data_IF_347030374327
#
_entry.id   IF_347030374327
#
_cell.length_a   1.000
_cell.length_b   1.000
_cell.length_c   1.000
_cell.angle_alpha   90.00
_cell.angle_beta   90.00
_cell.angle_gamma   90.00
#
_symmetry.space_group_name_H-M   'P 1'
#
loop_
_entity.id
_entity.type
_entity.pdbx_description
1 polymer ?
#
# COMPACT_ATOMS: atom_id res chain seq x y z
N UNK A 1 -4.50 24.01 -26.07
CA UNK A 1 -3.94 23.94 -24.72
C UNK A 1 -4.25 22.22 -24.88
N UNK A 2 -3.87 21.07 -24.19
CA UNK A 2 -4.14 19.70 -24.32
C UNK A 2 -5.30 19.51 -23.57
N UNK A 3 -5.72 18.61 -23.97
CA UNK A 3 -7.15 17.87 -23.14
C UNK A 3 -6.95 17.98 -21.71
N UNK A 4 -7.69 17.38 -20.61
CA UNK A 4 -7.97 17.20 -19.55
C UNK A 4 -7.04 15.68 -19.51
N UNK A 5 -7.44 14.63 -20.11
CA UNK A 5 -7.38 13.50 -20.14
C UNK A 5 -5.70 13.58 -20.92
N UNK A 6 -5.34 14.38 -21.86
CA UNK A 6 -3.95 14.28 -22.47
C UNK A 6 -3.15 14.73 -21.31
N UNK A 7 -3.61 16.08 -20.58
CA UNK A 7 -2.90 16.89 -19.27
C UNK A 7 -2.72 15.43 -18.47
N UNK A 8 -3.42 14.45 -17.57
CA UNK A 8 -3.38 13.79 -16.88
C UNK A 8 -2.60 12.42 -17.42
N UNK A 9 -2.51 12.29 -18.20
CA UNK A 9 -2.00 11.01 -18.83
C UNK A 9 -0.65 11.75 -19.20
N UNK A 10 0.09 12.64 -19.56
CA UNK A 10 1.13 13.04 -19.42
C UNK A 10 1.76 13.32 -17.97
N UNK A 11 0.95 13.81 -16.76
CA UNK A 11 1.42 14.25 -15.82
C UNK A 11 1.82 13.05 -15.00
N UNK A 12 0.31 12.23 -14.92
CA UNK A 12 0.83 10.78 -14.17
C UNK A 12 1.70 9.71 -14.68
N UNK A 13 2.27 9.64 -15.96
CA UNK A 13 3.65 9.41 -16.40
C UNK A 13 4.86 9.91 -15.71
N UNK A 14 4.96 11.00 -15.60
CA UNK A 14 5.85 11.93 -15.06
C UNK A 14 6.19 11.80 -13.81
N UNK A 15 5.03 11.67 -12.79
CA UNK A 15 5.11 10.90 -11.51
C UNK A 15 5.58 9.63 -11.48
N UNK A 16 4.72 8.64 -12.30
CA UNK A 16 5.48 7.19 -12.28
C UNK A 16 6.82 7.40 -12.24
N UNK A 17 7.54 7.86 -13.34
CA UNK A 17 8.92 8.11 -13.33
C UNK A 17 9.43 8.30 -12.12
N UNK A 18 9.24 9.64 -11.82
CA UNK A 18 9.76 9.86 -10.78
C UNK A 18 9.69 9.05 -9.56
N UNK A 19 8.56 8.20 -9.07
CA UNK A 19 8.33 7.60 -7.96
C UNK A 19 9.13 6.34 -7.92
N UNK A 20 9.06 5.79 -9.40
CA UNK A 20 10.11 4.78 -9.96
C UNK A 20 11.87 4.87 -9.36
N UNK A 21 12.05 6.36 -9.80
CA UNK A 21 13.73 6.60 -9.34
C UNK A 21 13.41 7.45 -8.00
N UNK A 22 12.76 7.44 -7.05
CA UNK A 22 12.79 7.70 -5.68
C UNK A 22 13.09 6.78 -5.07
N UNK A 23 11.73 5.50 -5.37
CA UNK A 23 11.73 4.36 -4.17
C UNK A 23 12.99 3.10 -5.03
N UNK A 24 13.60 3.17 -6.15
CA UNK A 24 14.48 2.11 -6.65
C UNK A 24 15.80 1.70 -5.41
N UNK A 25 16.24 2.33 -4.33
CA UNK A 25 17.08 2.69 -3.74
C UNK A 25 16.46 1.61 -2.41
N UNK A 26 15.24 1.89 -2.34
CA UNK A 26 14.60 1.65 -1.35
C UNK A 26 14.00 0.20 -0.85
N UNK A 27 13.67 0.26 -2.76
CA UNK A 27 12.94 -0.82 -2.98
C UNK A 27 14.25 -2.33 -2.99
N UNK A 28 15.48 -1.95 -3.60
CA UNK A 28 16.30 -2.75 -3.61
C UNK A 28 17.05 -3.16 -1.80
N UNK A 29 16.84 -2.84 -1.42
CA UNK A 29 17.21 -2.42 0.87
C UNK A 29 15.75 -3.58 0.80
N UNK A 30 14.48 -3.37 0.45
CA UNK A 30 13.03 -4.74 0.75
C UNK A 30 13.33 -5.59 0.51
N UNK A 31 13.98 -5.41 -1.17
CA UNK A 31 14.03 -7.30 -1.91
C UNK A 31 14.47 -8.34 -0.86
N UNK A 32 15.33 -8.33 -0.10
CA UNK A 32 16.30 -9.08 0.77
C UNK A 32 15.32 -9.83 1.79
N UNK A 33 14.58 -8.81 2.04
CA UNK A 33 13.93 -8.67 3.47
C UNK A 33 12.48 -9.15 2.98
N UNK A 34 12.06 -8.94 2.25
CA UNK A 34 10.60 -9.68 2.08
C UNK A 34 11.53 -11.49 1.24
N UNK A 35 11.83 -10.88 0.45
CA UNK A 35 12.55 -12.46 0.03
C UNK A 35 12.45 -13.84 0.69
N UNK A 36 13.50 -13.06 2.07
CA UNK A 36 14.05 -13.91 3.27
C UNK A 36 12.91 -14.02 4.38
N UNK A 37 11.54 -13.40 4.49
CA UNK A 37 11.07 -13.31 4.69
C UNK A 37 9.97 -14.55 4.20
N UNK A 38 9.81 -14.69 2.72
CA UNK A 38 9.08 -15.68 1.96
C UNK A 38 9.75 -16.55 1.88
N UNK A 39 11.10 -16.64 2.19
CA UNK A 39 11.90 -17.91 2.01
C UNK A 39 11.82 -18.82 3.06
N UNK A 40 11.76 -18.06 4.12
CA UNK A 40 11.15 -19.16 5.33
C UNK A 40 9.76 -19.29 5.68
N UNK A 41 8.89 -19.29 4.79
CA UNK A 41 7.43 -19.63 4.60
C UNK A 41 6.81 -18.18 5.19
N UNK A 42 7.24 -17.25 5.73
CA UNK A 42 6.48 -16.05 6.61
C UNK A 42 5.51 -15.90 5.40
N UNK A 43 4.87 -14.65 6.14
CA UNK A 43 3.35 -14.02 5.21
C UNK A 43 3.90 -12.45 5.35
N UNK A 44 3.33 -11.55 4.28
CA UNK A 44 3.30 -10.16 3.95
C UNK A 44 2.04 -9.98 4.40
N UNK A 45 2.15 -9.03 4.93
CA UNK A 45 0.86 -8.27 5.23
C UNK A 45 0.58 -7.15 4.67
N UNK A 46 -0.57 -6.82 4.96
CA UNK A 46 -0.74 -5.25 4.32
C UNK A 46 -2.18 -4.96 5.09
N UNK A 47 -1.82 -3.49 5.16
CA UNK A 47 -3.20 -2.52 5.63
C UNK A 47 -3.08 -1.46 4.74
N UNK A 48 -4.48 -0.92 4.28
CA UNK A 48 -4.94 0.25 4.11
C UNK A 48 -6.55 0.71 4.60
N UNK A 49 -6.76 2.22 4.25
CA UNK A 49 -7.97 2.39 4.91
C UNK A 49 -8.85 3.16 4.06
N UNK A 50 -10.09 3.13 3.73
CA UNK A 50 -10.74 4.21 2.95
C UNK A 50 -10.17 3.39 1.31
N UNK A 51 -9.53 4.30 0.49
CA UNK A 51 -8.98 4.22 -1.16
C UNK A 51 -7.60 3.77 -0.67
N UNK A 52 -6.84 4.07 0.21
CA UNK A 52 -5.75 2.99 0.42
C UNK A 52 -5.90 1.63 0.45
N UNK A 53 -7.04 1.21 0.55
CA UNK A 53 -7.28 -0.63 0.93
C UNK A 53 -7.51 -1.49 -0.55
N UNK A 54 -8.14 -0.24 -1.40
CA UNK A 54 -7.52 -0.70 -3.03
C UNK A 54 -5.98 -0.87 -3.48
N UNK A 55 -5.55 0.02 -3.11
CA UNK A 55 -3.63 -0.54 -3.22
C UNK A 55 -3.26 -1.78 -2.43
N UNK A 56 -3.63 -1.77 -0.92
CA UNK A 56 -3.54 -3.14 -0.18
C UNK A 56 -3.73 -4.38 -0.69
N UNK A 57 -5.27 -4.42 -1.88
CA UNK A 57 -5.84 -5.47 -2.19
C UNK A 57 -5.45 -5.73 -3.31
N UNK A 58 -4.39 -4.87 -4.42
CA UNK A 58 -3.75 -5.00 -5.43
C UNK A 58 -3.11 -6.22 -5.38
N UNK A 59 -2.08 -6.41 -4.24
CA UNK A 59 -1.33 -7.55 -4.61
C UNK A 59 -1.76 -8.76 -3.98
N UNK A 60 -2.89 -8.92 -3.03
CA UNK A 60 -3.64 -9.67 -2.69
C UNK A 60 -4.31 -11.35 -3.58
N UNK A 61 -4.14 -12.07 -3.73
CA UNK A 61 -4.33 -13.50 -4.23
C UNK A 61 -4.68 -13.27 -5.60
N UNK A 62 -4.17 -12.47 -6.51
CA UNK A 62 -4.26 -12.03 -7.90
C UNK A 62 -3.05 -13.26 -8.66
N UNK A 63 -3.50 -13.35 -9.83
CA UNK A 63 -2.45 -13.76 -11.17
C UNK A 63 -1.45 -13.24 -10.90
N UNK A 64 -0.44 -13.82 -10.73
CA UNK A 64 0.91 -13.23 -11.04
C UNK A 64 1.30 -12.66 -9.94
N UNK A 65 0.72 -12.59 -8.94
CA UNK A 65 1.30 -12.52 -7.45
C UNK A 65 1.65 -13.37 -6.11
N UNK A 66 1.56 -12.75 -5.68
CA UNK A 66 2.50 -13.85 -4.52
C UNK A 66 1.20 -13.98 -3.05
N UNK A 67 1.46 -15.60 -3.56
CA UNK A 67 0.51 -16.66 -2.11
C UNK A 67 0.67 -16.02 -0.67
N UNK A 68 1.35 -15.83 -0.78
CA UNK A 68 2.12 -14.96 1.12
C UNK A 68 1.56 -13.83 1.57
N UNK A 69 0.94 -13.42 0.33
CA UNK A 69 0.74 -11.88 0.84
C UNK A 69 -1.15 -11.91 1.44
N UNK A 70 -1.59 -11.39 1.82
CA UNK A 70 -2.94 -10.97 3.22
C UNK A 70 -2.92 -9.95 3.54
N UNK A 71 -4.14 -9.92 3.72
CA UNK A 71 -4.71 -7.64 4.49
C UNK A 71 -5.39 -7.93 5.63
N UNK A 72 -5.09 -7.13 6.57
CA UNK A 72 -5.85 -6.81 7.60
C UNK A 72 -7.08 -5.80 7.02
N UNK A 73 -8.48 -6.22 6.71
CA UNK A 73 -9.66 -5.71 5.98
C UNK A 73 -10.04 -4.95 7.04
N UNK A 74 -10.16 -3.59 6.69
CA UNK A 74 -11.35 -2.61 7.73
C UNK A 74 -12.41 -2.61 7.35
N UNK A 75 -13.54 -3.38 8.12
CA UNK A 75 -14.92 -3.19 7.44
C UNK A 75 -16.12 -1.86 7.71
N UNK A 76 -15.11 -1.31 8.03
CA UNK A 76 -15.88 -0.08 8.09
C UNK A 76 -15.63 0.95 6.95
N UNK A 77 -14.64 0.66 5.96
CA UNK A 77 -13.92 1.24 4.89
C UNK A 77 -13.54 2.31 5.36
N UNK A 78 -12.51 2.65 6.23
CA UNK A 78 -12.20 4.17 6.24
C UNK A 78 -13.04 5.18 7.17
N UNK A 79 -14.08 4.68 7.30
CA UNK A 79 -15.34 5.60 8.55
C UNK A 79 -14.62 5.67 9.40
N UNK A 80 -14.43 5.15 10.25
CA UNK A 80 -13.81 5.67 11.98
C UNK A 80 -12.59 5.51 12.00
N UNK A 81 -11.16 5.41 10.87
CA UNK A 81 -10.05 5.63 10.77
C UNK A 81 -9.17 6.14 11.82
N UNK A 82 -9.84 7.04 12.27
CA UNK A 82 -9.62 8.41 12.83
C UNK A 82 -9.88 8.02 14.26
N UNK A 83 -10.35 7.25 14.50
CA UNK A 83 -10.98 6.79 16.39
C UNK A 83 -10.16 6.17 17.08
N UNK A 84 -8.99 6.66 17.79
CA UNK A 84 -8.05 6.48 18.79
C UNK A 84 -8.19 5.08 19.10
N UNK A 85 -7.72 4.13 19.25
CA UNK A 85 -7.96 2.64 19.73
C UNK A 85 -8.50 2.02 18.33
N UNK A 86 -8.72 2.24 17.61
CA UNK A 86 -9.73 1.14 17.03
C UNK A 86 -8.48 0.42 15.77
N UNK A 87 -7.61 1.06 15.01
CA UNK A 87 -6.61 0.53 14.19
C UNK A 87 -5.79 -0.78 15.49
N UNK A 88 -5.75 -0.64 16.55
CA UNK A 88 -4.94 -1.31 17.38
C UNK A 88 -6.11 -2.40 18.11
N UNK A 89 -7.20 -2.33 18.17
CA UNK A 89 -8.47 -3.58 17.93
C UNK A 89 -8.26 -4.02 16.74
N UNK A 90 -8.10 -3.85 15.75
CA UNK A 90 -8.56 -4.33 14.24
C UNK A 90 -7.33 -5.11 14.06
N UNK A 91 -5.76 -4.81 14.54
CA UNK A 91 -4.81 -5.32 14.48
C UNK A 91 -4.82 -6.62 15.42
N UNK A 92 -5.13 -6.21 16.46
CA UNK A 92 -5.47 -7.38 17.76
C UNK A 92 -6.34 -8.91 17.18
N UNK A 93 -7.41 -8.00 16.80
CA UNK A 93 -8.28 -9.38 16.47
C UNK A 93 -7.78 -10.19 14.98
N UNK A 94 -7.16 -9.69 14.18
CA UNK A 94 -6.93 -9.79 12.71
C UNK A 94 -5.44 -11.00 13.63
N UNK A 95 -4.52 -10.40 14.67
CA UNK A 95 -3.22 -11.44 15.35
C UNK A 95 -3.61 -12.22 15.74
N UNK A 96 -4.79 -12.34 16.47
CA UNK A 96 -5.41 -13.64 16.88
C UNK A 96 -5.99 -14.79 15.78
N UNK A 97 -6.38 -14.11 15.03
CA UNK A 97 -7.13 -15.01 13.49
C UNK A 97 -5.52 -15.64 12.84
N UNK A 98 -5.05 -14.59 12.69
CA UNK A 98 -4.38 -15.12 11.80
C UNK A 98 -2.71 -14.96 11.76
N UNK A 99 -2.50 -14.28 12.65
CA UNK A 99 -0.78 -14.18 13.54
C UNK A 99 -0.13 -13.84 12.82
N UNK A 100 0.37 -12.67 13.89
CA UNK A 100 1.60 -11.57 13.53
C UNK A 100 2.77 -12.41 13.80
N UNK A 101 3.51 -13.07 12.92
CA UNK A 101 4.91 -13.80 13.95
C UNK A 101 6.27 -12.38 13.30
N UNK A 102 7.31 -13.03 14.09
CA UNK A 102 8.52 -11.95 14.70
C UNK A 102 9.28 -12.68 13.26
N UNK A 103 9.87 -11.13 12.34
CA UNK A 103 10.28 -11.29 11.33
C UNK A 103 9.42 -11.31 9.84
N UNK A 104 8.11 -11.57 10.09
CA UNK A 104 7.34 -11.04 8.86
C UNK A 104 7.46 -9.43 8.77
N UNK A 105 6.86 -9.27 7.57
CA UNK A 105 6.60 -8.08 7.13
C UNK A 105 4.97 -7.46 6.80
N UNK A 106 5.05 -6.00 7.42
CA UNK A 106 3.66 -5.59 7.67
C UNK A 106 3.79 -4.18 6.47
N UNK A 107 2.94 -4.26 5.06
CA UNK A 107 3.32 -3.33 4.49
C UNK A 107 1.76 -2.05 4.84
N UNK A 108 2.18 -1.18 5.63
CA UNK A 108 0.06 -0.34 5.73
C UNK A 108 0.64 0.80 4.80
N UNK A 109 -0.57 1.11 4.16
CA UNK A 109 -0.63 2.36 3.03
C UNK A 109 -1.32 3.30 3.95
N UNK A 110 -0.81 4.50 3.91
CA UNK A 110 -1.72 5.68 4.07
C UNK A 110 -1.36 7.19 3.09
N UNK A 111 -2.10 7.44 2.16
CA UNK A 111 -1.62 8.61 1.20
C UNK A 111 -0.93 9.44 2.39
N UNK A 112 -1.81 10.53 3.12
CA UNK A 112 -1.32 11.48 4.13
C UNK A 112 -0.50 10.92 5.37
N UNK A 113 -0.70 9.57 5.80
CA UNK A 113 -0.06 9.15 6.54
C UNK A 113 -0.32 9.44 8.14
N UNK A 114 -1.17 10.40 8.30
CA UNK A 114 -1.94 11.28 9.29
C UNK A 114 -2.95 10.21 10.66
N UNK A 115 -3.43 9.66 10.23
CA UNK A 115 -4.52 8.78 10.38
C UNK A 115 -4.49 8.14 11.26
N UNK A 116 -5.07 7.45 12.67
CA UNK A 116 -4.90 6.62 14.05
C UNK A 116 -4.84 5.49 12.98
N UNK A 117 -5.83 4.46 12.50
CA UNK A 117 -5.84 3.19 11.96
C UNK A 117 -4.62 2.83 11.46
N UNK A 118 -3.71 3.05 10.43
CA UNK A 118 -2.49 3.30 9.50
C UNK A 118 -1.21 3.07 10.57
N UNK A 119 -1.43 3.85 11.62
CA UNK A 119 -0.10 4.50 12.85
C UNK A 119 -0.31 3.63 13.71
N UNK A 120 -1.69 3.21 14.13
CA UNK A 120 -1.99 1.75 15.11
C UNK A 120 -1.65 0.57 14.68
N UNK A 121 -2.08 0.18 13.43
CA UNK A 121 -1.62 -0.82 12.89
C UNK A 121 -0.39 -1.71 12.92
N UNK A 122 0.39 -0.04 12.48
CA UNK A 122 2.00 -0.15 12.36
C UNK A 122 2.40 -0.35 13.26
N UNK A 123 2.35 0.21 14.76
CA UNK A 123 2.58 0.20 15.80
C UNK A 123 2.37 -1.30 16.89
N UNK A 124 1.33 -2.07 16.55
CA UNK A 124 1.01 -3.59 16.94
C UNK A 124 1.89 -4.40 16.32
N UNK A 125 2.26 -4.57 14.80
CA UNK A 125 3.07 -4.66 13.88
C UNK A 125 4.46 -4.72 13.96
N UNK A 126 4.86 -3.79 14.86
CA UNK A 126 6.36 -3.56 15.61
C UNK A 126 6.61 -4.08 16.90
N UNK A 127 5.70 -3.99 17.53
CA UNK A 127 5.58 -5.01 18.87
C UNK A 127 5.64 -6.40 18.99
N UNK A 128 4.79 -6.84 17.83
CA UNK A 128 5.23 -8.24 17.27
C UNK A 128 6.18 -8.73 16.58
N UNK A 129 7.29 -7.72 16.59
CA UNK A 129 8.43 -8.23 15.79
C UNK A 129 8.38 -8.50 14.25
N UNK A 130 7.68 -7.63 13.43
CA UNK A 130 7.59 -7.25 12.49
C UNK A 130 7.95 -6.22 11.38
N UNK A 131 8.46 -6.73 10.32
CA UNK A 131 9.39 -5.43 9.31
C UNK A 131 8.18 -4.27 9.32
N UNK A 132 8.03 -3.21 9.44
CA UNK A 132 6.79 -2.32 9.11
C UNK A 132 7.31 -1.34 7.64
N UNK A 133 6.81 -1.86 6.79
CA UNK A 133 7.23 -0.72 4.95
C UNK A 133 5.89 0.50 4.94
N UNK A 134 5.76 1.62 5.37
CA UNK A 134 5.00 2.63 5.13
C UNK A 134 5.00 2.90 3.53
N UNK A 135 4.07 2.69 3.27
CA UNK A 135 3.64 3.01 1.50
C UNK A 135 2.75 4.70 1.36
N UNK A 136 3.33 5.88 2.12
CA UNK A 136 2.67 7.44 1.88
C UNK A 136 3.19 8.18 0.89
N UNK A 137 2.47 9.48 0.57
CA UNK A 137 3.15 10.45 0.15
C UNK A 137 3.62 11.49 1.35
N UNK A 138 5.25 11.61 0.91
CA UNK A 138 5.78 12.24 1.70
C UNK A 138 5.33 13.60 1.60
N UNK A 139 5.14 14.25 1.02
CA UNK A 139 4.52 15.40 -0.06
C UNK A 139 3.06 16.05 1.68
N UNK A 140 2.06 15.22 1.23
CA UNK A 140 0.89 14.84 1.66
C UNK A 140 1.34 15.19 3.30
N UNK A 141 1.73 14.58 3.80
CA UNK A 141 2.19 13.72 5.00
C UNK A 141 2.80 15.23 6.03
N UNK A 142 3.93 15.81 4.85
CA UNK A 142 4.68 16.90 5.52
C UNK A 142 3.66 18.25 5.78
N UNK A 143 2.50 18.24 4.78
CA UNK A 143 1.64 19.31 5.01
C UNK A 143 0.79 19.23 5.54
N UNK A 144 0.34 18.41 6.53
CA UNK A 144 -1.11 18.08 7.36
C UNK A 144 -0.37 17.31 8.95
N UNK A 145 -0.82 18.04 10.11
CA UNK A 145 -0.34 17.57 11.72
C UNK A 145 -1.11 16.02 11.41
N UNK A 146 -0.70 15.85 12.36
CA UNK A 146 -1.13 13.65 12.96
C UNK A 146 -2.41 13.86 13.43
N UNK A 147 -3.25 13.03 12.98
CA UNK A 147 -4.80 12.81 13.66
C UNK A 147 -4.04 11.82 15.42
N UNK A 148 -3.41 11.37 14.59
CA UNK A 148 -2.84 10.27 16.42
C UNK A 148 -2.68 10.81 17.13
N UNK A 149 -3.04 10.79 18.52
CA UNK A 149 -2.31 11.13 19.75
C UNK A 149 -1.09 11.16 20.23
N UNK A 150 -0.24 10.38 19.87
CA UNK A 150 1.40 10.74 19.89
C UNK A 150 1.76 11.68 19.06
N UNK A 151 0.96 12.46 18.19
CA UNK A 151 1.62 13.52 17.23
C UNK A 151 1.97 12.65 15.99
N UNK A 152 2.70 11.39 16.43
CA UNK A 152 3.50 10.94 15.32
C UNK A 152 2.59 10.43 13.92
N UNK A 153 3.21 10.30 12.60
CA UNK A 153 2.51 9.50 11.54
C UNK A 153 3.21 8.65 11.01
N UNK A 154 2.55 7.97 10.03
CA UNK A 154 2.64 6.77 9.89
C UNK A 154 4.49 6.29 9.33
N UNK A 155 4.98 7.60 8.40
CA UNK A 155 6.82 7.40 8.35
C UNK A 155 7.35 7.66 9.63
N UNK A 156 6.93 8.15 10.77
CA UNK A 156 7.55 8.10 11.50
C UNK A 156 7.87 6.77 12.63
N UNK A 157 6.63 5.63 12.26
CA UNK A 157 6.87 4.60 13.14
C UNK A 157 6.80 3.36 11.60
N UNK A 158 7.21 3.57 10.95
CA UNK A 158 7.52 2.52 10.06
C UNK A 158 9.15 2.56 9.89
N UNK A 159 9.65 1.30 10.06
CA UNK A 159 11.45 0.88 9.35
C UNK A 159 11.61 1.58 7.63
N UNK A 160 11.06 1.45 7.41
CA UNK A 160 11.36 1.82 5.57
C UNK A 160 10.29 2.44 4.86
N UNK A 161 10.10 3.57 4.41
CA UNK A 161 9.13 4.04 3.95
C UNK A 161 8.92 4.02 2.24
N UNK A 162 8.41 4.34 1.73
CA UNK A 162 8.04 3.92 -0.17
C UNK A 162 7.25 5.69 0.19
N UNK A 163 7.72 6.03 -1.13
CA UNK A 163 6.99 7.54 -1.37
C UNK A 163 6.27 7.50 -2.86
N UNK A 164 4.94 7.34 -2.45
CA UNK A 164 3.65 7.26 -3.93
C UNK A 164 3.96 8.80 -4.57
N UNK A 165 5.01 9.96 -4.06
CA UNK A 165 4.98 11.07 -4.54
C UNK A 165 3.48 11.65 -4.71
N UNK A 166 2.32 11.20 -4.88
CA UNK A 166 1.19 12.39 -4.58
C UNK A 166 1.36 13.85 -4.15
N UNK A 167 0.66 14.65 -4.85
CA UNK A 167 0.81 15.83 -4.38
C UNK A 167 -0.31 16.43 -3.86
N UNK A 168 -0.09 17.26 -2.28
CA UNK A 168 -1.25 17.72 -1.76
C UNK A 168 -2.86 17.73 -2.50
N UNK A 169 -3.62 16.67 -1.71
CA UNK A 169 -5.00 16.89 -2.25
C UNK A 169 -4.91 16.34 -3.61
N UNK A 170 -4.67 14.96 -4.00
CA UNK A 170 -3.92 13.61 -4.91
C UNK A 170 -4.17 14.59 -6.32
N UNK A 171 -4.53 15.37 -6.41
CA UNK A 171 -5.57 15.64 -7.95
C UNK A 171 -3.88 16.59 -8.59
N UNK A 172 -3.73 16.18 -9.97
CA UNK A 172 -3.29 17.06 -10.81
C UNK A 172 -3.44 17.74 -12.16
N UNK A 173 -4.53 17.62 -12.54
CA UNK A 173 -4.87 18.53 -13.39
C UNK A 173 -5.58 19.55 -12.72
N UNK A 174 -5.85 20.63 -13.55
CA UNK A 174 -6.50 21.88 -12.87
C UNK A 174 -7.58 21.66 -14.22
N UNK A 175 -8.83 21.99 -13.62
CA UNK A 175 -9.60 22.27 -14.15
C UNK A 175 -10.08 23.83 -14.49
N UNK A 176 -10.27 24.52 -13.57
CA UNK A 176 -10.38 25.72 -13.92
C UNK A 176 -9.14 26.73 -13.33
N UNK A 177 -8.13 27.28 -13.96
CA UNK A 177 -7.15 28.31 -13.54
C UNK A 177 -7.75 29.41 -12.82
N UNK A 178 -7.38 29.74 -11.34
CA UNK A 178 -6.81 30.26 -10.46
C UNK A 178 -7.73 31.39 -10.96
N UNK A 179 -7.12 32.39 -12.30
CA UNK A 179 -7.37 33.67 -12.80
C UNK A 179 -8.68 33.74 -13.27
N UNK A 180 -9.57 32.48 -13.92
CA UNK A 180 -10.81 32.46 -14.30
C UNK A 180 -11.88 32.11 -13.03
N UNK A 181 -11.16 31.65 -12.24
CA UNK A 181 -12.56 31.47 -10.58
C UNK A 181 -12.63 33.16 -10.29
N UNK A 182 -11.62 34.23 -10.21
CA UNK A 182 -11.97 35.43 -9.70
C UNK A 182 -13.03 36.34 -10.36
N UNK A 183 -13.57 35.85 -11.55
CA UNK A 183 -14.69 36.38 -12.42
C UNK A 183 -16.02 35.72 -12.07
N UNK A 184 -16.34 34.72 -11.84
CA UNK A 184 -17.61 33.47 -11.71
C UNK A 184 -18.02 33.64 -10.10
N UNK A 185 -18.68 34.59 -9.36
CA UNK A 185 -19.68 34.49 -8.14
C UNK A 185 -18.57 35.00 -7.03
N UNK A 186 -19.13 35.53 -5.71
CA UNK A 186 -18.75 35.68 -4.60
C UNK A 186 -18.49 34.42 -3.68
N UNK A 187 -18.22 33.71 -4.07
CA UNK A 187 -18.05 31.98 -4.15
C UNK A 187 -16.98 31.62 -4.26
N UNK A 188 -15.79 32.20 -4.49
CA UNK A 188 -14.74 32.34 -4.41
C UNK A 188 -14.39 30.48 -4.70
N UNK A 189 -14.27 29.50 -5.70
CA UNK A 189 -14.05 28.19 -5.81
C UNK A 189 -12.37 28.05 -6.20
N UNK A 190 -11.89 28.18 -5.14
CA UNK A 190 -10.38 28.26 -5.37
C UNK A 190 -9.82 26.97 -6.52
N UNK A 191 -8.94 27.65 -7.50
CA UNK A 191 -8.66 26.57 -8.48
C UNK A 191 -9.01 24.69 -8.12
N UNK A 192 -10.24 24.22 -8.85
CA UNK A 192 -10.78 22.75 -8.90
C UNK A 192 -9.57 22.03 -9.39
N UNK A 193 -9.06 20.87 -9.05
CA UNK A 193 -8.23 19.91 -9.60
C UNK A 193 -9.04 18.70 -9.63
N UNK A 194 -8.64 17.59 -10.68
CA UNK A 194 -9.15 16.57 -10.48
C UNK A 194 -8.01 15.82 -10.45
N UNK A 195 -8.61 14.31 -11.59
CA UNK A 195 -7.59 13.11 -11.73
C UNK A 195 -6.64 13.06 -10.13
N UNK A 196 -7.12 11.98 -9.45
CA UNK A 196 -6.23 11.57 -8.42
C UNK A 196 -5.49 10.31 -9.12
N UNK A 197 -4.15 10.46 -8.18
CA UNK A 197 -3.04 9.63 -8.82
C UNK A 197 -2.06 8.17 -7.72
N UNK A 198 -2.62 8.90 -6.34
CA UNK A 198 -2.25 8.01 -5.61
C UNK A 198 -2.58 6.32 -5.51
N UNK A 199 -3.51 5.99 -6.05
CA UNK A 199 -4.28 4.39 -5.82
C UNK A 199 -2.66 4.03 -7.16
N UNK A 200 -3.21 4.49 -8.58
CA UNK A 200 -2.19 4.26 -9.67
C UNK A 200 -0.91 3.94 -9.24
N UNK A 201 -0.52 5.35 -8.53
CA UNK A 201 1.36 5.51 -8.33
C UNK A 201 1.77 4.05 -7.16
N UNK A 202 0.55 4.10 -6.46
CA UNK A 202 0.87 3.26 -4.93
C UNK A 202 0.69 1.65 -5.24
N UNK A 203 -0.14 1.46 -6.33
CA UNK A 203 -0.37 0.09 -7.01
C UNK A 203 0.89 -0.32 -7.63
N UNK A 204 1.53 0.36 -8.05
CA UNK A 204 2.99 0.51 -9.40
C UNK A 204 4.14 0.03 -8.40
N UNK A 205 3.92 0.62 -7.46
CA UNK A 205 4.77 0.63 -5.77
C UNK A 205 5.00 -0.46 -5.86
N UNK A 206 4.24 -0.86 -5.38
CA UNK A 206 3.49 -2.56 -4.75
C UNK A 206 3.97 -3.35 -5.56
N UNK A 207 3.35 -3.69 -7.10
CA UNK A 207 4.36 -4.37 -7.98
C UNK A 207 5.86 -4.43 -8.22
N UNK A 208 5.98 -3.22 -8.21
CA UNK A 208 7.69 -3.14 -8.14
C UNK A 208 8.60 -4.00 -6.79
N UNK A 209 7.60 -3.75 -5.86
CA UNK A 209 8.14 -4.32 -4.73
C UNK A 209 8.11 -5.67 -4.79
N UNK A 210 7.42 -6.05 -5.29
CA UNK A 210 6.74 -7.45 -5.56
C UNK A 210 7.95 -8.38 -6.10
N UNK A 211 7.91 -7.74 -7.25
CA UNK A 211 8.70 -8.19 -8.54
C UNK A 211 10.34 -7.83 -8.30
N UNK A 212 10.97 -7.58 -7.07
CA UNK A 212 12.10 -7.22 -6.57
C UNK A 212 12.31 -8.49 -5.97
N UNK A 213 11.48 -8.69 -5.24
CA UNK A 213 11.17 -9.72 -4.02
C UNK A 213 11.22 -11.14 -4.73
N UNK A 214 10.75 -11.14 -5.73
CA UNK A 214 10.83 -12.34 -7.06
C UNK A 214 12.13 -12.46 -7.45
N UNK A 215 12.45 -11.52 -7.74
CA UNK A 215 14.08 -11.42 -8.23
C UNK A 215 15.37 -12.03 -7.04
N UNK A 216 14.95 -11.38 -6.01
CA UNK A 216 16.16 -11.17 -5.25
C UNK A 216 15.42 -13.40 -4.84
N UNK A 217 14.21 -14.07 -4.60
CA UNK A 217 13.98 -15.26 -4.65
C UNK A 217 14.78 -16.00 -5.47
N UNK A 218 14.51 -15.39 -6.85
CA UNK A 218 15.49 -16.48 -7.75
C UNK A 218 16.77 -16.37 -7.69
N UNK A 219 17.46 -15.14 -7.57
CA UNK A 219 18.71 -15.34 -7.53
C UNK A 219 19.65 -16.10 -6.45
N UNK A 220 18.68 -16.28 -5.33
CA UNK A 220 18.91 -17.12 -4.41
C UNK A 220 18.28 -18.95 -4.41
N UNK A 221 17.73 -18.85 -5.53
CA UNK A 221 17.59 -20.27 -5.74
C UNK A 221 16.36 -20.82 -5.27
N UNK A 222 15.19 -19.73 -4.43
CA UNK A 222 14.09 -20.28 -3.40
C UNK A 222 12.94 -20.58 -4.79
N UNK A 223 12.05 -21.27 -3.92
CA UNK A 223 10.84 -21.00 -4.56
C UNK A 223 10.01 -20.27 -5.39
N UNK A 224 9.67 -19.81 -6.38
CA UNK A 224 8.67 -18.78 -6.42
C UNK A 224 7.08 -19.42 -6.43
N UNK A 225 6.72 -18.88 -5.16
CA UNK A 225 5.21 -19.03 -4.91
C UNK A 225 3.97 -17.94 -5.61
N UNK A 226 4.54 -17.84 -7.08
CA UNK A 226 3.44 -16.70 -8.00
C UNK A 226 1.62 -17.47 -8.13
N UNK A 227 1.02 -17.12 -8.25
CA UNK A 227 -0.35 -17.55 -7.83
C UNK A 227 -0.33 -17.47 -9.80
N UNK A 228 -0.84 -18.40 -10.71
CA UNK A 228 -1.56 -18.52 -11.59
C UNK A 228 -2.62 -18.18 -12.08
N UNK A 229 -3.01 -17.65 -13.33
CA UNK A 229 -4.24 -17.35 -13.66
C UNK A 229 -5.27 -18.80 -13.71
N UNK A 230 -6.58 -18.57 -13.16
CA UNK A 230 -7.40 -19.57 -12.64
C UNK A 230 -8.18 -19.88 -14.76
N UNK A 231 -7.59 -19.16 -15.65
CA UNK A 231 -7.74 -19.12 -16.90
C UNK A 231 -7.42 -20.16 -17.55
N UNK A 232 -5.70 -20.48 -16.90
CA UNK A 232 -4.88 -21.47 -17.28
C UNK A 232 -4.87 -23.09 -17.13
N UNK A 233 -5.23 -24.10 -17.90
CA UNK A 233 -5.27 -25.36 -17.26
C UNK A 233 -4.35 -25.56 -16.21
N UNK A 234 -4.57 -26.58 -15.20
CA UNK A 234 -4.19 -27.15 -14.01
C UNK A 234 -3.41 -25.67 -12.97
N UNK A 235 -4.13 -24.94 -13.18
CA UNK A 235 -3.93 -23.23 -12.51
C UNK A 235 -4.42 -23.43 -10.74
N UNK A 236 -5.49 -24.05 -10.83
CA UNK A 236 -6.23 -24.47 -9.51
C UNK A 236 -5.69 -25.46 -8.72
N UNK A 237 -5.17 -26.39 -8.66
CA UNK A 237 -4.83 -27.26 -8.37
C UNK A 237 -3.12 -26.70 -8.24
N UNK A 238 -2.59 -26.09 -8.43
CA UNK A 238 -1.37 -25.01 -8.57
C UNK A 238 -1.62 -24.40 -7.51
N UNK A 239 -2.62 -23.52 -7.44
CA UNK A 239 -2.94 -22.17 -6.93
C UNK A 239 -2.90 -22.93 -4.95
N UNK A 240 -3.87 -23.88 -5.06
CA UNK A 240 -4.14 -24.98 -4.04
C UNK A 240 -3.22 -25.53 -3.31
N UNK A 241 -2.40 -25.88 -3.89
CA UNK A 241 -0.98 -26.46 -3.29
C UNK A 241 -0.12 -25.68 -2.62
N UNK A 242 -0.02 -24.22 -3.37
CA UNK A 242 0.71 -22.78 -3.04
C UNK A 242 0.22 -22.65 -1.86
N UNK A 243 -1.06 -22.83 -1.23
CA UNK A 243 -2.08 -21.84 -0.65
C UNK A 243 -1.98 -22.84 1.09
N UNK A 244 -2.11 -24.19 0.50
CA UNK A 244 -2.08 -25.15 1.35
C UNK A 244 -0.63 -24.77 2.67
N UNK A 245 0.45 -24.38 2.69
CA UNK A 245 1.45 -24.44 2.89
C UNK A 245 1.21 -23.15 4.22
N UNK A 246 0.10 -21.60 3.76
CA UNK A 246 -0.29 -20.62 4.48
C UNK A 246 -1.55 -21.22 5.30
N UNK A 247 -1.97 -21.91 5.45
CA UNK A 247 -3.56 -22.84 5.52
C UNK A 247 -3.92 -21.76 7.37
N UNK A 248 -4.74 -21.01 7.73
CA UNK A 248 -5.17 -20.18 8.57
C UNK A 248 -4.40 -19.22 8.95
N UNK A 249 -3.40 -18.66 7.75
CA UNK A 249 -2.68 -17.90 7.93
C UNK A 249 -2.96 -16.66 7.01
N UNK A 250 -3.38 -16.88 6.41
CA UNK A 250 -4.62 -16.26 5.03
C UNK A 250 -5.59 -15.25 5.55
N UNK A 251 -5.58 -14.24 5.29
CA UNK A 251 -7.37 -13.64 5.65
C UNK A 251 -8.05 -13.70 4.46
N UNK A 252 -7.82 -14.27 3.37
CA UNK A 252 -8.78 -14.60 2.38
C UNK A 252 -8.49 -16.11 1.98
N UNK A 253 -9.16 -17.07 2.01
CA UNK A 253 -9.45 -18.59 1.53
C UNK A 253 -8.98 -18.18 -0.31
N UNK A 254 -7.46 -18.69 -0.57
CA UNK A 254 -7.31 -19.18 -2.07
C UNK A 254 -8.61 -20.33 -2.05
N UNK A 255 -9.78 -20.27 -2.70
CA UNK A 255 -10.14 -21.32 -3.37
C UNK A 255 -10.29 -21.94 -4.30
#
# INVERSE_FOLDING_TARGET
MPSLPESYFTRANELLARAWATNAPVLARLAPILGECVARGGVIHTFGSGHSELVSREIIGRAGGLVCVTGIIDPTAGFIENLPGYGTRLAARYDRQHQLLPGEVLIAISNSGKNCSPIEVALHARQKGLTVVALTSLAMSQATPSEHPSGKKLSDVADHVLDNGSVPGDAIVEVFPADLSAKASATAEASAKAGPTSTLIGCSVLNWLMLGTLDWLKQNKHPLPILRSQNLPGAIEHNRDLAQKYKGRLSRQLA
#
